data_IF_960197747418
#
_entry.id   IF_960197747418
#
_cell.length_a   1.000
_cell.length_b   1.000
_cell.length_c   1.000
_cell.angle_alpha   90.00
_cell.angle_beta   90.00
_cell.angle_gamma   90.00
#
_symmetry.space_group_name_H-M   'P 1'
#
loop_
_entity.id
_entity.type
_entity.pdbx_description
1 polymer ?
#
# COMPACT_ATOMS: atom_id res chain seq x y z
N UNK A 1 -68.54 -20.54 26.50
CA UNK A 1 -67.80 -21.92 25.99
C UNK A 1 -67.42 -21.37 24.58
N UNK A 2 -65.85 -21.69 24.35
CA UNK A 2 -64.73 -22.29 23.15
C UNK A 2 -64.80 -20.91 22.08
N UNK A 3 -63.94 -20.01 22.34
CA UNK A 3 -62.90 -19.73 21.39
C UNK A 3 -62.97 -20.52 19.84
N UNK A 4 -62.90 -19.48 18.64
CA UNK A 4 -62.46 -20.48 17.63
C UNK A 4 -61.89 -18.79 16.93
N UNK A 5 -60.41 -18.93 17.01
CA UNK A 5 -59.49 -19.14 16.29
C UNK A 5 -59.42 -18.68 14.99
N UNK A 6 -58.65 -18.58 13.66
CA UNK A 6 -57.37 -17.84 13.92
C UNK A 6 -57.51 -16.63 12.72
N UNK A 7 -57.10 -15.39 12.71
CA UNK A 7 -56.25 -14.60 11.89
C UNK A 7 -55.10 -15.56 11.03
N UNK A 8 -55.32 -15.83 9.94
CA UNK A 8 -53.81 -16.34 9.36
C UNK A 8 -53.20 -15.28 8.91
N UNK A 9 -52.43 -14.34 9.28
CA UNK A 9 -51.49 -13.41 8.44
C UNK A 9 -49.94 -14.22 8.16
N UNK A 10 -50.12 -14.69 6.79
CA UNK A 10 -49.07 -14.86 5.87
C UNK A 10 -47.63 -13.91 5.78
N UNK A 11 -47.28 -13.84 6.71
CA UNK A 11 -45.80 -13.17 6.77
C UNK A 11 -44.79 -13.76 5.64
N UNK A 12 -45.20 -13.33 4.13
CA UNK A 12 -43.65 -13.87 3.36
C UNK A 12 -42.78 -13.25 3.88
N UNK A 13 -41.90 -13.82 4.86
CA UNK A 13 -40.44 -13.79 4.28
C UNK A 13 -39.41 -14.01 3.30
N UNK A 14 -39.29 -12.05 2.83
CA UNK A 14 -38.76 -12.04 1.55
C UNK A 14 -36.70 -12.40 1.76
N UNK A 15 -36.42 -13.47 1.66
CA UNK A 15 -35.22 -13.68 1.42
C UNK A 15 -34.44 -13.16 0.26
N UNK A 16 -34.15 -11.93 0.77
CA UNK A 16 -33.35 -10.99 -0.30
C UNK A 16 -31.89 -12.21 -0.53
N UNK A 17 -31.51 -13.14 -0.73
CA UNK A 17 -30.53 -13.27 -1.46
C UNK A 17 -29.19 -12.31 -2.16
N UNK A 18 -28.82 -11.70 -1.08
CA UNK A 18 -27.68 -10.42 -1.97
C UNK A 18 -26.65 -11.19 -1.95
N UNK A 19 -25.78 -11.55 -2.86
CA UNK A 19 -24.63 -12.26 -2.63
C UNK A 19 -23.65 -11.48 -1.72
N UNK A 20 -23.48 -11.63 -0.69
CA UNK A 20 -22.43 -11.08 0.03
C UNK A 20 -20.72 -11.03 -0.43
N UNK A 21 -20.28 -10.27 -0.89
CA UNK A 21 -18.60 -10.61 -1.53
C UNK A 21 -17.76 -10.17 -0.37
N UNK A 22 -17.63 -12.05 -0.80
CA UNK A 22 -16.59 -12.21 0.91
C UNK A 22 -15.08 -11.85 0.30
N UNK A 23 -14.36 -10.86 1.05
CA UNK A 23 -13.60 -10.00 1.08
C UNK A 23 -12.52 -10.41 1.61
N UNK A 24 -11.78 -10.87 0.99
CA UNK A 24 -10.38 -11.37 2.10
C UNK A 24 -9.87 -10.95 2.82
N UNK A 25 -9.25 -10.48 4.08
CA UNK A 25 -9.09 -9.57 5.17
C UNK A 25 -7.04 -9.60 4.44
N UNK A 26 -6.87 -8.79 3.39
CA UNK A 26 -5.49 -8.66 3.14
C UNK A 26 -5.35 -7.23 3.81
N UNK A 27 -4.24 -7.47 4.73
CA UNK A 27 -3.82 -6.40 4.86
C UNK A 27 -2.96 -5.45 4.39
N UNK A 28 -2.94 -4.65 3.98
CA UNK A 28 -1.88 -3.88 3.13
C UNK A 28 -1.39 -2.15 3.47
N UNK A 29 0.04 -2.55 3.61
CA UNK A 29 0.71 -1.51 4.06
C UNK A 29 0.10 0.09 3.52
N UNK A 30 0.92 1.00 3.60
CA UNK A 30 0.99 2.11 3.24
C UNK A 30 2.28 2.81 3.00
N UNK A 31 2.34 3.21 1.55
CA UNK A 31 3.92 2.98 2.02
C UNK A 31 4.86 3.39 0.68
N UNK A 32 6.23 3.36 0.75
CA UNK A 32 7.13 3.41 -0.59
C UNK A 32 8.09 2.14 -1.17
N UNK A 33 7.44 1.64 -1.47
CA UNK A 33 9.21 0.36 -1.83
C UNK A 33 9.84 0.73 -2.23
N UNK A 34 11.11 0.11 -2.00
CA UNK A 34 12.22 0.24 -2.87
C UNK A 34 12.94 -0.80 -3.01
N UNK A 35 13.00 -1.06 -4.59
CA UNK A 35 14.21 -2.25 -5.17
C UNK A 35 15.50 -1.49 -5.41
N UNK A 36 16.21 -2.12 -4.98
CA UNK A 36 17.69 -1.89 -5.81
C UNK A 36 18.28 -3.59 -5.99
N UNK A 37 18.76 -3.26 -7.47
CA UNK A 37 19.06 -3.87 -8.20
C UNK A 37 20.85 -4.30 -7.51
N UNK A 38 21.14 -5.59 -7.75
CA UNK A 38 22.90 -5.92 -7.69
C UNK A 38 23.96 -5.40 -8.94
N UNK A 39 24.98 -5.21 -8.93
CA UNK A 39 25.36 -4.85 -7.33
C UNK A 39 25.68 -3.16 -6.92
N UNK A 40 24.63 -2.73 -5.89
CA UNK A 40 24.47 -1.00 -5.72
C UNK A 40 25.78 -0.87 -4.70
N UNK A 41 26.27 -1.53 -3.32
CA UNK A 41 26.62 -1.50 -2.36
C UNK A 41 25.96 -0.69 -1.11
N UNK A 42 24.99 -0.86 -1.02
CA UNK A 42 23.66 -0.39 -0.72
C UNK A 42 23.56 -1.39 0.30
N UNK A 43 23.70 -0.82 2.04
CA UNK A 43 22.94 -1.96 2.62
C UNK A 43 21.35 -1.17 3.26
N UNK A 44 21.76 0.09 3.37
CA UNK A 44 20.22 0.85 4.02
C UNK A 44 20.00 2.18 2.82
N UNK A 45 18.69 2.31 3.57
CA UNK A 45 18.03 3.38 2.71
C UNK A 45 17.35 3.92 3.84
N UNK A 46 17.12 5.51 4.13
CA UNK A 46 16.21 6.11 4.51
C UNK A 46 15.28 7.09 3.48
N UNK A 47 13.90 6.99 3.53
CA UNK A 47 12.93 7.52 3.06
C UNK A 47 12.33 8.98 3.62
N UNK A 48 12.47 9.85 2.88
CA UNK A 48 11.33 11.12 3.28
C UNK A 48 10.07 11.56 2.28
N UNK A 49 9.22 11.27 2.67
CA UNK A 49 7.91 11.49 2.04
C UNK A 49 8.00 13.00 1.99
N UNK A 50 7.28 14.13 1.25
CA UNK A 50 6.91 15.00 1.54
C UNK A 50 5.72 15.71 0.32
N UNK A 51 4.69 16.16 0.92
CA UNK A 51 3.59 16.44 0.39
C UNK A 51 3.18 17.76 1.34
N UNK A 52 2.45 18.90 0.69
CA UNK A 52 2.18 20.00 1.01
C UNK A 52 3.32 20.60 2.13
N UNK A 53 2.67 20.74 3.65
CA UNK A 53 3.86 21.11 4.60
C UNK A 53 3.88 19.82 5.09
N UNK A 54 3.72 18.75 5.16
CA UNK A 54 4.23 17.83 5.60
C UNK A 54 5.09 17.16 5.18
N UNK A 55 6.15 16.29 5.33
CA UNK A 55 7.17 15.70 5.61
C UNK A 55 7.27 13.82 6.41
N UNK A 56 7.22 13.01 5.85
CA UNK A 56 7.54 12.00 6.81
C UNK A 56 8.86 10.84 6.66
N UNK A 57 9.40 10.66 7.97
CA UNK A 57 10.92 10.26 7.61
C UNK A 57 10.65 8.55 7.87
N UNK A 58 11.30 7.61 7.30
CA UNK A 58 11.15 6.10 7.70
C UNK A 58 12.35 5.53 6.91
N UNK A 59 12.44 4.58 7.88
CA UNK A 59 13.31 3.50 6.85
C UNK A 59 12.90 2.73 5.80
N UNK A 60 13.65 2.86 5.21
CA UNK A 60 13.18 1.48 4.16
C UNK A 60 13.74 -0.28 4.95
N UNK A 61 13.28 -0.90 5.32
CA UNK A 61 13.42 -1.97 5.75
C UNK A 61 13.85 -2.96 4.59
N UNK A 62 15.25 -2.81 4.19
CA UNK A 62 15.74 -3.29 2.83
C UNK A 62 16.10 -5.20 3.43
N UNK A 63 15.80 -5.84 2.90
CA UNK A 63 15.93 -7.19 2.95
C UNK A 63 16.61 -7.54 1.52
N UNK A 64 17.41 -8.85 1.38
CA UNK A 64 17.71 -9.66 0.37
C UNK A 64 16.51 -9.84 -0.64
N UNK A 65 16.59 -9.94 -1.73
CA UNK A 65 15.42 -10.88 -2.82
C UNK A 65 16.27 -11.34 -3.38
N UNK A 66 15.65 -13.08 -3.16
CA UNK A 66 16.15 -14.08 -3.67
C UNK A 66 16.07 -14.63 -5.14
N UNK A 67 15.64 -13.32 -5.57
CA UNK A 67 14.79 -13.77 -7.29
C UNK A 67 15.93 -12.79 -7.51
N UNK A 68 16.68 -11.64 -7.32
CA UNK A 68 17.39 -10.71 -7.75
C UNK A 68 18.68 -11.12 -7.91
N UNK A 69 18.74 -11.52 -6.32
CA UNK A 69 19.97 -11.16 -6.04
C UNK A 69 20.29 -9.59 -4.95
N UNK A 70 19.31 -8.84 -5.23
CA UNK A 70 19.03 -7.33 -5.22
C UNK A 70 18.91 -7.59 -3.38
N UNK A 71 18.31 -5.98 -3.09
CA UNK A 71 17.86 -6.02 -2.54
C UNK A 71 16.36 -5.41 -2.05
N UNK A 72 15.18 -5.57 -1.56
CA UNK A 72 13.91 -5.01 -1.82
C UNK A 72 13.59 -4.25 -0.11
N UNK A 73 13.24 -3.52 0.08
CA UNK A 73 12.70 -2.85 1.21
C UNK A 73 11.40 -1.80 0.75
N UNK A 74 10.73 -2.18 2.36
CA UNK A 74 9.52 -0.65 2.12
C UNK A 74 9.54 0.25 3.40
N UNK A 75 8.94 1.42 2.80
CA UNK A 75 8.50 2.55 4.11
C UNK A 75 7.23 2.44 4.50
N UNK A 76 6.86 2.04 5.53
CA UNK A 76 5.79 2.34 5.72
C UNK A 76 5.46 3.78 6.65
N UNK A 77 4.72 4.51 5.26
CA UNK A 77 4.78 6.46 5.40
C UNK A 77 2.92 6.45 5.78
N UNK A 78 2.38 6.47 7.28
CA UNK A 78 1.39 6.99 7.67
C UNK A 78 0.90 8.02 7.36
N UNK A 79 -0.54 8.43 6.55
CA UNK A 79 -0.94 9.57 6.13
C UNK A 79 -1.01 9.85 4.85
N UNK A 80 0.33 8.95 3.81
CA UNK A 80 0.54 9.11 2.23
C UNK A 80 -1.30 9.63 1.96
N UNK A 81 -0.78 10.16 0.89
CA UNK A 81 -1.93 10.58 -0.33
C UNK A 81 -1.26 10.18 -1.68
N UNK A 82 -2.73 10.16 -2.57
CA UNK A 82 -2.82 9.55 -3.96
C UNK A 82 -2.70 10.73 -4.58
N UNK A 83 -1.87 11.81 -4.78
CA UNK A 83 -1.38 12.93 -5.18
C UNK A 83 0.31 12.92 -5.27
N UNK A 84 0.69 13.79 -6.12
CA UNK A 84 2.42 14.06 -6.71
C UNK A 84 3.10 14.44 -5.36
N UNK A 85 3.58 13.10 -4.67
CA UNK A 85 4.74 13.94 -3.53
C UNK A 85 6.01 14.15 -4.08
N UNK A 86 7.06 14.78 -3.76
CA UNK A 86 8.22 14.94 -3.22
C UNK A 86 8.72 13.41 -2.66
N UNK A 87 9.56 12.58 -2.95
CA UNK A 87 10.19 11.65 -2.66
C UNK A 87 11.80 11.84 -2.26
N UNK A 88 12.65 11.53 -0.96
CA UNK A 88 13.85 12.02 -0.93
C UNK A 88 14.54 10.61 -0.21
N UNK A 89 15.40 9.93 -0.99
CA UNK A 89 15.84 8.74 -0.65
C UNK A 89 17.58 9.32 0.22
N UNK A 90 18.21 8.92 1.22
CA UNK A 90 19.56 8.68 1.64
C UNK A 90 19.74 7.62 1.56
N UNK A 91 20.78 6.77 1.11
CA UNK A 91 21.81 5.49 0.77
C UNK A 91 22.58 5.81 2.41
N UNK A 92 23.90 4.96 2.20
CA UNK A 92 24.83 4.63 2.93
C UNK A 92 25.95 6.03 2.32
N UNK A 93 26.09 6.79 1.67
CA UNK A 93 26.45 7.74 1.21
C UNK A 93 26.25 9.11 2.05
N UNK A 94 24.94 9.22 2.57
CA UNK A 94 24.20 9.82 3.33
C UNK A 94 23.59 11.13 1.61
N UNK A 95 23.79 11.06 1.08
CA UNK A 95 23.89 12.09 -0.08
C UNK A 95 21.88 11.74 -0.67
N UNK A 96 21.25 13.32 -0.86
CA UNK A 96 19.73 13.41 -1.16
C UNK A 96 19.71 12.44 -2.46
N UNK A 97 18.88 11.64 -3.05
CA UNK A 97 18.15 11.27 -4.05
C UNK A 97 16.83 11.53 -3.90
N UNK A 98 16.39 12.58 -4.95
CA UNK A 98 15.27 13.32 -4.89
C UNK A 98 14.25 12.37 -6.01
N UNK A 99 13.30 12.74 -5.76
CA UNK A 99 12.56 11.94 -7.31
C UNK A 99 10.87 12.62 -6.88
N UNK A 100 9.75 12.59 -7.78
CA UNK A 100 8.48 13.01 -7.82
C UNK A 100 7.88 11.37 -8.50
N UNK A 101 6.49 11.30 -7.30
CA UNK A 101 5.97 9.78 -7.19
C UNK A 101 4.69 10.18 -7.34
N UNK A 102 3.36 9.60 -8.16
CA UNK A 102 2.00 9.70 -7.12
C UNK A 102 1.71 8.12 -6.62
N UNK A 103 1.44 7.96 -5.58
CA UNK A 103 1.00 7.01 -4.89
C UNK A 103 -0.10 6.55 -5.82
N UNK A 104 -0.95 5.57 -5.40
CA UNK A 104 -1.83 4.80 -5.85
C UNK A 104 -2.66 3.86 -5.27
N UNK A 105 -3.80 3.98 -5.05
CA UNK A 105 -4.47 3.06 -4.12
C UNK A 105 -4.60 1.55 -5.01
N UNK A 106 -4.56 0.39 -4.16
CA UNK A 106 -4.45 -0.54 -4.83
C UNK A 106 -5.91 -1.32 -4.44
N UNK A 107 -6.17 -2.41 -5.10
CA UNK A 107 -7.38 -3.40 -4.87
C UNK A 107 -7.33 -4.86 -4.85
N UNK A 108 -7.12 -5.43 -3.82
CA UNK A 108 -6.19 -6.70 -3.55
C UNK A 108 -6.74 -7.34 -3.66
N UNK A 109 -8.02 -7.30 -2.68
CA UNK A 109 -9.23 -7.98 -2.65
C UNK A 109 -10.29 -7.96 -3.87
N UNK A 110 -9.95 -7.00 -5.22
CA UNK A 110 -10.82 -7.05 -6.31
C UNK A 110 -11.51 -4.98 -5.96
N UNK A 111 -12.13 -5.17 -6.93
CA UNK A 111 -13.25 -3.88 -6.79
C UNK A 111 -13.78 -3.89 -5.64
N UNK A 112 -14.86 -4.83 -5.79
CA UNK A 112 -16.18 -4.89 -4.69
C UNK A 112 -15.73 -5.12 -3.65
N UNK A 113 -14.55 -5.02 -3.21
CA UNK A 113 -14.12 -5.20 -1.71
C UNK A 113 -13.04 -3.84 -1.24
N UNK A 114 -12.91 -3.09 -1.82
CA UNK A 114 -12.84 -1.35 -1.62
C UNK A 114 -11.23 -1.42 -1.99
N UNK A 115 -10.46 0.22 -1.23
CA UNK A 115 -9.42 0.08 -1.69
C UNK A 115 -8.60 -0.20 -0.78
N UNK A 116 -7.33 -0.44 -1.30
CA UNK A 116 -6.10 -0.65 -0.05
C UNK A 116 -5.51 0.67 0.15
N UNK A 117 -5.00 1.31 0.84
CA UNK A 117 -4.01 2.71 1.44
C UNK A 117 -3.30 2.41 0.20
N UNK A 118 -2.60 4.20 -0.41
CA UNK A 118 -1.83 4.14 -1.33
C UNK A 118 -0.17 3.94 -1.02
N UNK A 119 0.19 3.25 -2.17
CA UNK A 119 1.47 2.95 -2.54
C UNK A 119 2.13 3.40 -3.68
N UNK A 120 3.27 3.41 -3.37
CA UNK A 120 4.20 3.52 -4.83
C UNK A 120 5.37 3.04 -4.77
N UNK A 121 6.01 2.75 -5.99
CA UNK A 121 7.08 1.66 -5.93
C UNK A 121 8.65 2.70 -6.74
N UNK A 122 9.80 2.15 -6.11
CA UNK A 122 11.07 2.84 -6.39
C UNK A 122 11.86 2.22 -7.14
N UNK A 123 12.80 2.75 -7.82
CA UNK A 123 13.85 1.28 -7.66
C UNK A 123 15.14 2.22 -7.93
N UNK A 124 16.73 1.69 -7.26
CA UNK A 124 17.86 2.52 -7.41
C UNK A 124 18.30 1.81 -8.59
N UNK A 125 18.77 3.27 -9.34
CA UNK A 125 19.48 2.33 -10.54
C UNK A 125 21.04 2.28 -9.56
N UNK A 126 22.05 1.91 -10.31
CA UNK A 126 23.33 2.01 -10.79
C UNK A 126 24.05 2.82 -9.98
N UNK A 127 24.10 4.51 -10.11
CA UNK A 127 24.36 5.59 -9.73
C UNK A 127 23.87 5.81 -8.43
N UNK A 128 22.84 5.21 -7.52
CA UNK A 128 22.39 5.45 -6.55
C UNK A 128 20.92 6.46 -7.10
N UNK A 129 20.76 6.86 -8.56
CA UNK A 129 19.75 7.58 -9.08
C UNK A 129 17.95 6.55 -8.45
N UNK A 130 17.44 7.26 -8.44
CA UNK A 130 16.03 6.75 -7.91
C UNK A 130 14.79 7.21 -8.68
N UNK A 131 14.06 6.41 -9.23
CA UNK A 131 12.86 6.31 -10.17
C UNK A 131 11.79 6.05 -10.03
N UNK A 132 10.62 6.37 -10.01
CA UNK A 132 9.41 5.48 -10.07
C UNK A 132 9.59 3.76 -11.04
N UNK A 133 9.41 3.68 -10.03
CA UNK A 133 9.54 2.20 -11.03
C UNK A 133 7.86 1.58 -11.93
#
# INVERSE_FOLDING_TARGET
>A
MRTWLAALLLLTAGCSTTPEVACPAIGTRVGIGLTVPQPAGITRATLEACWGDQCVTRPADLRPDDATGGLQGFADVPGLQAEPIRVTVRFDDGKPHTTVVTPAFSEPGGPACGQAGPQAQLVAGADREVRPR
#
